data_IF_596746141444
#
_entry.id   IF_596746141444
#
_cell.length_a   1.000
_cell.length_b   1.000
_cell.length_c   1.000
_cell.angle_alpha   90.00
_cell.angle_beta   90.00
_cell.angle_gamma   90.00
#
_symmetry.space_group_name_H-M   'P 1'
#
loop_
_entity.id
_entity.type
_entity.pdbx_description
1 polymer ?
#
# COMPACT_ATOMS: atom_id res chain seq x y z
N UNK A 1 5.12 -0.56 40.04
CA UNK A 1 4.62 0.87 40.51
C UNK A 1 4.63 1.88 39.16
N UNK A 2 4.03 1.99 37.99
CA UNK A 2 4.67 2.57 36.83
C UNK A 2 4.54 3.80 37.62
N UNK A 3 5.87 4.23 37.41
CA UNK A 3 5.43 6.35 37.85
C UNK A 3 4.64 7.11 37.36
N UNK A 4 3.77 7.52 37.48
CA UNK A 4 3.32 8.36 36.87
C UNK A 4 3.96 10.33 36.58
N UNK A 5 3.92 9.87 34.66
CA UNK A 5 4.98 10.95 34.29
C UNK A 5 3.66 12.32 34.37
N UNK A 6 3.98 13.14 34.68
CA UNK A 6 3.23 14.63 34.80
C UNK A 6 3.22 15.38 33.70
N UNK A 7 2.35 15.64 32.93
CA UNK A 7 2.55 17.12 31.95
C UNK A 7 1.30 17.75 32.45
N UNK A 8 1.65 18.91 31.90
CA UNK A 8 0.79 20.36 32.64
C UNK A 8 -0.03 20.16 31.31
N UNK A 9 -0.02 19.84 30.05
CA UNK A 9 -1.16 20.05 29.57
C UNK A 9 -2.23 18.75 29.36
N UNK A 10 -2.09 17.45 30.69
CA UNK A 10 -3.42 16.82 30.93
C UNK A 10 -3.99 17.46 32.15
N UNK A 11 -4.95 17.76 31.96
CA UNK A 11 -5.98 18.15 32.80
C UNK A 11 -7.38 16.82 33.64
N UNK A 12 -7.66 17.17 34.75
CA UNK A 12 -8.54 16.46 35.14
C UNK A 12 -9.61 15.84 33.59
N UNK A 13 -10.15 16.87 33.07
CA UNK A 13 -10.82 16.73 32.34
C UNK A 13 -11.17 15.63 30.76
N UNK A 14 -9.30 15.40 30.94
CA UNK A 14 -9.15 14.61 29.98
C UNK A 14 -8.54 13.35 30.57
N UNK A 15 -8.55 13.63 31.92
CA UNK A 15 -8.55 11.96 32.16
C UNK A 15 -9.72 11.34 32.44
N UNK A 16 -10.54 12.05 33.02
CA UNK A 16 -12.35 11.40 32.99
C UNK A 16 -12.95 10.96 31.63
N UNK A 17 -12.25 10.98 30.44
CA UNK A 17 -12.41 10.43 29.56
C UNK A 17 -11.74 9.14 28.93
N UNK A 18 -11.72 8.16 28.08
CA UNK A 18 -11.15 7.38 27.92
C UNK A 18 -9.86 7.75 26.98
N UNK A 19 -8.48 6.55 26.84
CA UNK A 19 -7.59 6.74 25.73
C UNK A 19 -7.84 5.64 24.74
N UNK A 20 -8.13 6.61 23.16
CA UNK A 20 -7.56 5.54 21.75
C UNK A 20 -6.13 5.82 21.58
N UNK A 21 -5.73 4.57 21.43
CA UNK A 21 -4.19 4.43 20.49
C UNK A 21 -4.62 3.49 19.32
N UNK A 22 -4.37 4.36 18.49
CA UNK A 22 -4.70 3.79 17.37
C UNK A 22 -3.08 3.14 16.28
N UNK A 23 -3.23 2.48 15.87
CA UNK A 23 -2.42 1.75 15.36
C UNK A 23 -2.48 1.24 13.97
N UNK A 24 -1.46 1.62 13.09
CA UNK A 24 -1.33 1.53 11.62
C UNK A 24 -0.70 0.46 11.43
N UNK A 25 -0.84 -0.82 10.55
CA UNK A 25 0.48 -1.67 10.49
C UNK A 25 0.52 -1.37 8.35
N UNK A 26 1.87 -1.36 8.03
CA UNK A 26 2.10 -1.09 6.73
C UNK A 26 1.95 -2.37 5.27
N UNK A 27 1.58 -3.75 6.24
CA UNK A 27 1.83 -4.43 5.22
C UNK A 27 1.89 -5.84 5.66
N UNK A 28 1.09 -6.71 4.81
CA UNK A 28 0.41 -8.36 6.06
C UNK A 28 1.94 -8.90 6.18
N UNK A 29 2.93 -9.21 5.02
CA UNK A 29 4.33 -9.68 5.81
C UNK A 29 4.83 -9.07 6.82
N UNK A 30 4.59 -7.85 7.56
CA UNK A 30 5.46 -7.26 8.72
C UNK A 30 4.41 -8.13 9.96
N UNK A 31 2.93 -8.18 9.67
CA UNK A 31 2.17 -8.76 10.70
C UNK A 31 2.73 -10.23 11.22
N UNK A 32 2.97 -10.86 10.63
CA UNK A 32 3.43 -12.25 10.64
C UNK A 32 4.58 -12.50 11.38
N UNK A 33 5.66 -11.91 10.81
CA UNK A 33 6.97 -11.67 11.53
C UNK A 33 7.87 -11.08 12.44
N UNK A 34 6.53 -10.29 12.99
CA UNK A 34 7.17 -9.10 13.96
C UNK A 34 6.62 -8.88 15.53
N UNK A 35 7.06 -9.80 16.05
CA UNK A 35 6.77 -9.63 17.53
C UNK A 35 6.95 -8.44 18.17
N UNK A 36 8.30 -8.18 17.75
CA UNK A 36 8.53 -6.52 18.09
C UNK A 36 7.90 -5.33 17.40
N UNK A 37 6.99 -5.63 16.55
CA UNK A 37 6.23 -4.33 16.21
C UNK A 37 4.81 -4.42 17.17
N UNK A 38 4.72 -6.01 17.84
CA UNK A 38 3.46 -5.82 18.58
C UNK A 38 3.82 -5.27 19.88
N UNK A 39 5.22 -5.42 20.39
CA UNK A 39 5.93 -4.75 22.24
C UNK A 39 6.05 -3.31 21.72
N UNK A 40 6.11 -2.92 20.39
CA UNK A 40 6.33 -1.44 19.94
C UNK A 40 4.76 -0.83 20.13
N UNK A 41 3.87 -1.43 19.43
CA UNK A 41 2.42 -0.84 19.87
C UNK A 41 2.10 -1.16 21.34
N UNK A 42 2.22 -2.24 21.89
CA UNK A 42 1.93 -1.62 23.85
C UNK A 42 2.65 -0.82 24.50
N UNK A 43 4.01 -0.76 23.88
CA UNK A 43 4.59 0.34 24.20
C UNK A 43 3.86 2.02 24.50
N UNK A 44 2.96 2.21 23.19
CA UNK A 44 2.39 3.41 23.46
C UNK A 44 1.22 3.60 24.67
N UNK A 45 0.87 2.54 24.53
CA UNK A 45 -1.19 2.24 25.59
C UNK A 45 -0.02 1.78 26.90
N UNK A 46 0.93 1.63 27.40
CA UNK A 46 1.44 2.04 28.23
C UNK A 46 1.96 2.83 28.63
N UNK A 47 2.68 3.77 27.95
CA UNK A 47 3.00 5.11 27.75
C UNK A 47 2.03 6.22 28.26
N UNK A 48 0.75 6.01 27.53
CA UNK A 48 -1.28 6.33 27.94
C UNK A 48 -1.26 6.05 29.05
N UNK A 49 -1.33 5.00 29.55
CA UNK A 49 -1.17 4.58 31.10
C UNK A 49 -0.21 5.37 31.98
N UNK A 50 0.76 5.36 31.63
CA UNK A 50 1.87 6.26 32.66
C UNK A 50 1.41 7.71 32.96
N UNK A 51 0.60 8.57 31.74
CA UNK A 51 0.27 9.57 31.87
C UNK A 51 -1.29 10.08 32.55
N UNK A 52 -1.59 8.50 33.02
CA UNK A 52 -2.51 8.83 34.15
C UNK A 52 -3.68 8.53 33.51
N UNK A 53 -4.36 7.56 32.17
CA UNK A 53 -5.32 7.44 31.69
C UNK A 53 -5.73 5.66 32.16
N UNK A 54 -6.75 5.45 33.07
CA UNK A 54 -7.17 3.92 33.20
C UNK A 54 -8.22 3.71 31.99
N UNK A 55 -8.54 4.14 31.31
CA UNK A 55 -8.91 3.35 30.49
C UNK A 55 -8.03 3.91 29.31
N UNK A 56 -7.68 2.66 28.38
CA UNK A 56 -6.89 2.89 27.29
C UNK A 56 -7.80 1.94 26.31
N UNK A 57 -7.95 2.25 24.93
CA UNK A 57 -8.51 1.69 23.58
C UNK A 57 -8.28 1.31 22.94
N UNK A 58 -7.67 0.22 22.11
CA UNK A 58 -6.68 -0.11 21.10
C UNK A 58 -7.68 -0.53 19.75
N UNK A 59 -7.12 1.04 18.93
CA UNK A 59 -7.99 0.73 17.91
C UNK A 59 -6.76 -0.20 16.67
N UNK A 60 -6.42 -1.80 16.46
CA UNK A 60 -6.00 -2.06 15.92
C UNK A 60 -6.64 -2.66 14.57
N UNK A 61 -6.46 -2.20 13.43
CA UNK A 61 -7.33 -2.56 12.20
C UNK A 61 -6.73 -3.40 11.12
N UNK A 62 -5.80 -4.32 11.26
CA UNK A 62 -4.89 -5.01 10.86
C UNK A 62 -4.92 -6.34 10.85
N UNK A 63 -6.04 -6.88 10.50
CA UNK A 63 -6.32 -8.29 10.59
C UNK A 63 -7.40 -8.63 9.30
N UNK A 64 -7.09 -8.70 8.36
CA UNK A 64 -7.82 -8.86 7.34
C UNK A 64 -6.82 -8.74 5.64
N UNK A 65 -7.38 -9.10 4.77
CA UNK A 65 -6.69 -9.71 3.37
C UNK A 65 -6.69 -8.09 2.48
N UNK A 66 -5.81 -8.40 1.71
CA UNK A 66 -5.19 -7.20 0.81
C UNK A 66 -6.49 -6.49 0.56
N UNK A 67 -7.80 -6.42 -0.13
CA UNK A 67 -8.68 -6.14 -0.70
C UNK A 67 -9.83 -5.32 0.51
N UNK A 68 -9.71 -6.03 1.51
CA UNK A 68 -9.96 -5.98 2.65
C UNK A 68 -9.79 -4.51 3.83
N UNK A 69 -8.02 -4.51 3.36
CA UNK A 69 -7.28 -3.30 4.74
C UNK A 69 -7.51 -2.07 4.47
N UNK A 70 -7.82 -1.56 3.09
CA UNK A 70 -8.33 -0.21 2.82
C UNK A 70 -9.61 0.00 3.61
N UNK A 71 -10.55 -0.92 3.27
CA UNK A 71 -12.00 -0.53 4.03
C UNK A 71 -11.91 -0.87 5.47
N UNK A 72 -11.25 -1.25 5.74
CA UNK A 72 -10.94 -1.56 7.69
C UNK A 72 -9.98 -0.60 8.35
N UNK A 73 -8.98 0.21 7.45
CA UNK A 73 -8.57 0.95 8.15
C UNK A 73 -9.67 2.59 7.97
N UNK A 74 -10.46 2.66 7.03
CA UNK A 74 -11.15 4.14 6.94
C UNK A 74 -12.18 3.52 8.20
N UNK A 75 -12.99 2.23 8.35
CA UNK A 75 -13.83 2.61 9.42
C UNK A 75 -12.96 2.83 10.69
N UNK A 76 -11.79 2.28 11.42
CA UNK A 76 -10.78 2.55 12.28
C UNK A 76 -10.68 3.84 12.72
N UNK A 77 -10.24 4.63 11.69
CA UNK A 77 -9.96 6.08 11.25
C UNK A 77 -11.49 6.39 11.70
N UNK A 78 -12.40 6.61 11.17
CA UNK A 78 -14.16 6.82 11.33
C UNK A 78 -14.44 6.84 12.66
N UNK A 79 -13.93 5.34 13.32
CA UNK A 79 -14.33 5.01 14.73
C UNK A 79 -13.87 5.74 15.56
N UNK A 80 -12.42 6.12 15.18
CA UNK A 80 -11.49 7.44 15.97
C UNK A 80 -12.36 8.40 16.12
N UNK A 81 -12.87 9.26 14.78
CA UNK A 81 -13.16 10.51 14.54
C UNK A 81 -14.78 10.66 15.36
N UNK A 82 -15.69 9.30 15.60
CA UNK A 82 -16.49 9.28 15.56
C UNK A 82 -16.84 8.97 17.58
N UNK A 83 -15.92 8.63 17.99
CA UNK A 83 -15.80 8.45 19.02
C UNK A 83 -15.28 9.75 20.15
N UNK A 84 -14.29 10.55 19.31
CA UNK A 84 -13.60 12.50 19.46
C UNK A 84 -15.03 13.03 19.85
N UNK A 85 -15.61 13.11 18.35
CA UNK A 85 -16.60 13.63 18.35
C UNK A 85 -18.36 13.48 19.25
N UNK A 86 -17.84 12.49 19.81
CA UNK A 86 -19.31 11.97 21.12
C UNK A 86 -18.61 12.52 22.20
N UNK A 87 -17.33 13.21 22.23
CA UNK A 87 -16.33 13.54 23.63
C UNK A 87 -16.19 12.78 24.47
N UNK A 88 -16.31 11.61 23.98
CA UNK A 88 -15.90 10.32 24.61
C UNK A 88 -14.54 10.03 24.79
N UNK A 89 -13.60 10.88 24.21
CA UNK A 89 -12.14 10.73 24.35
C UNK A 89 -11.20 12.55 24.85
N UNK A 90 -10.21 11.38 25.84
CA UNK A 90 -9.59 12.51 26.27
C UNK A 90 -7.97 12.66 25.36
N UNK A 91 -8.02 11.67 24.87
CA UNK A 91 -6.45 11.50 24.40
C UNK A 91 -6.27 10.38 22.87
N UNK A 92 -5.97 10.78 22.07
CA UNK A 92 -5.77 10.21 21.00
C UNK A 92 -4.21 9.95 20.56
N UNK A 93 -3.58 8.49 20.76
CA UNK A 93 -2.25 8.42 21.26
C UNK A 93 -1.68 7.60 19.93
N UNK A 94 -0.84 7.80 19.05
CA UNK A 94 0.26 6.84 17.80
C UNK A 94 1.18 6.66 18.33
N UNK A 95 1.88 5.73 17.61
CA UNK A 95 3.60 5.68 17.75
C UNK A 95 4.69 6.99 16.74
N UNK A 96 3.44 7.21 15.72
CA UNK A 96 4.24 8.64 14.71
C UNK A 96 2.68 9.23 14.15
N UNK A 97 2.68 10.46 14.12
CA UNK A 97 1.34 11.03 14.27
C UNK A 97 1.12 10.80 12.33
N UNK A 98 2.29 10.37 11.70
CA UNK A 98 1.74 9.92 10.35
C UNK A 98 0.97 8.86 9.98
N UNK A 99 0.92 8.37 11.21
CA UNK A 99 0.12 7.10 11.21
C UNK A 99 -1.17 7.29 11.53
N UNK A 100 -1.57 8.71 12.18
CA UNK A 100 -3.08 9.01 12.48
C UNK A 100 -3.90 8.73 11.36
N UNK A 101 -3.37 9.42 10.03
CA UNK A 101 -3.91 9.71 8.75
C UNK A 101 -3.33 9.29 7.48
N UNK A 102 -3.88 8.53 6.62
CA UNK A 102 -3.23 8.41 5.09
C UNK A 102 -3.41 9.60 4.34
N UNK A 103 -4.11 10.74 4.73
CA UNK A 103 -4.37 12.03 3.72
C UNK A 103 -4.34 13.38 4.19
N UNK A 104 -3.80 14.07 3.67
CA UNK A 104 -4.04 15.69 4.29
C UNK A 104 -5.57 15.78 4.84
N UNK A 105 -6.31 15.51 3.97
CA UNK A 105 -7.73 16.05 4.17
C UNK A 105 -8.10 15.18 5.77
N UNK A 106 -7.47 13.97 5.85
CA UNK A 106 -7.81 13.22 6.90
C UNK A 106 -7.31 13.51 8.15
N UNK A 107 -5.67 14.35 8.06
CA UNK A 107 -5.15 14.83 8.71
C UNK A 107 -5.83 16.29 9.14
N UNK A 108 -6.09 17.12 8.55
CA UNK A 108 -6.94 18.38 8.96
C UNK A 108 -8.16 17.90 9.63
N UNK A 109 -8.54 16.99 9.20
CA UNK A 109 -10.34 16.43 10.02
C UNK A 109 -9.99 16.06 11.63
N UNK A 110 -9.06 15.38 11.80
CA UNK A 110 -8.52 15.08 12.94
C UNK A 110 -8.42 16.00 13.76
N UNK A 111 -7.77 16.85 13.51
CA UNK A 111 -7.35 18.26 14.36
C UNK A 111 -8.41 18.97 14.29
N UNK A 112 -9.09 19.45 13.84
CA UNK A 112 -10.28 19.99 13.30
C UNK A 112 -11.30 19.44 14.86
N UNK A 113 -11.32 18.31 14.67
CA UNK A 113 -12.82 17.16 15.45
C UNK A 113 -11.68 17.21 16.65
N UNK A 114 -10.43 17.13 17.05
CA UNK A 114 -9.51 16.76 18.58
C UNK A 114 -9.96 18.26 18.72
N UNK A 115 -9.53 19.44 18.03
CA UNK A 115 -9.44 20.95 18.61
C UNK A 115 -11.13 21.55 19.39
N UNK A 116 -11.93 21.20 18.19
CA UNK A 116 -13.30 21.10 18.89
C UNK A 116 -13.73 20.70 20.27
N UNK A 117 -13.28 19.50 20.42
CA UNK A 117 -13.56 18.84 21.50
C UNK A 117 -12.62 18.49 22.55
N UNK A 118 -11.82 19.76 22.67
CA UNK A 118 -10.54 19.14 23.55
C UNK A 118 -9.96 17.97 23.68
N UNK A 119 -9.55 17.43 22.95
CA UNK A 119 -9.02 16.09 23.09
C UNK A 119 -7.84 16.38 22.79
N UNK A 120 -6.88 15.70 23.36
CA UNK A 120 -5.29 16.04 23.00
C UNK A 120 -4.84 14.81 22.09
N UNK A 121 -3.92 15.33 21.46
CA UNK A 121 -2.76 14.52 20.87
C UNK A 121 -1.38 13.65 21.40
N UNK A 122 -1.25 12.35 21.28
CA UNK A 122 0.03 12.26 21.25
C UNK A 122 0.76 11.33 20.47
N UNK A 123 2.15 11.74 20.22
CA UNK A 123 3.25 10.75 19.92
C UNK A 123 4.05 9.92 20.48
N UNK A 124 4.88 9.21 20.47
CA UNK A 124 5.90 8.68 21.33
C UNK A 124 7.07 9.81 22.11
N UNK A 125 6.98 11.11 21.19
CA UNK A 125 7.56 12.29 22.23
C UNK A 125 7.22 13.18 22.85
N UNK A 126 5.80 13.16 22.86
CA UNK A 126 5.30 14.15 23.24
C UNK A 126 3.89 14.45 23.48
N UNK A 127 3.32 15.29 24.37
CA UNK A 127 1.86 15.49 23.89
C UNK A 127 1.57 16.84 23.76
N UNK A 128 0.41 17.24 22.88
CA UNK A 128 -0.17 18.22 21.78
C UNK A 128 -1.25 18.63 22.06
N UNK A 129 -1.48 19.90 23.24
CA UNK A 129 -3.20 20.52 23.12
C UNK A 129 -3.59 21.21 22.07
N UNK A 130 -4.06 20.94 21.00
CA UNK A 130 -4.56 21.66 19.94
C UNK A 130 -5.30 23.45 20.07
N UNK A 131 -5.53 23.41 21.75
CA UNK A 131 -5.82 24.54 22.01
C UNK A 131 -4.87 25.61 22.24
N UNK A 132 -3.04 25.13 22.26
CA UNK A 132 -1.98 25.67 22.14
C UNK A 132 -1.39 26.29 20.66
N UNK A 133 -1.20 27.74 20.63
CA UNK A 133 -1.00 27.71 19.26
C UNK A 133 0.24 27.22 18.99
N UNK A 134 1.70 26.89 19.38
CA UNK A 134 2.73 26.07 19.29
C UNK A 134 2.08 24.85 18.86
N UNK A 135 1.16 24.23 19.36
CA UNK A 135 1.89 22.86 19.62
C UNK A 135 0.23 22.76 18.17
N UNK A 136 -0.17 23.17 18.04
CA UNK A 136 -1.47 23.68 16.40
C UNK A 136 -0.20 23.87 15.52
N UNK A 137 1.10 24.67 15.77
CA UNK A 137 1.92 24.87 14.27
C UNK A 137 2.55 23.70 14.27
N UNK A 138 3.33 23.12 15.50
CA UNK A 138 3.77 21.36 15.36
C UNK A 138 2.97 20.81 14.78
N UNK A 139 2.01 20.35 14.97
CA UNK A 139 1.00 19.47 14.45
C UNK A 139 0.63 19.56 12.75
N UNK A 140 0.68 21.07 12.55
CA UNK A 140 0.94 21.58 10.97
C UNK A 140 1.94 20.74 9.94
N UNK A 141 3.13 21.13 10.39
CA UNK A 141 4.38 20.84 10.16
C UNK A 141 4.33 19.34 9.98
N UNK A 142 4.36 18.84 11.06
CA UNK A 142 4.67 17.20 10.90
C UNK A 142 3.93 16.85 10.05
N UNK A 143 2.67 17.41 10.05
CA UNK A 143 1.65 16.68 8.81
C UNK A 143 1.87 16.81 7.45
N UNK A 144 2.22 18.01 6.97
CA UNK A 144 2.47 18.54 5.67
C UNK A 144 3.93 17.55 5.74
N UNK A 145 5.28 17.87 6.37
CA UNK A 145 6.71 17.00 6.63
C UNK A 145 6.48 15.85 5.68
N UNK A 146 5.63 15.21 6.62
CA UNK A 146 5.18 13.62 6.13
C UNK A 146 4.73 13.39 4.66
N UNK A 147 3.86 14.37 4.16
CA UNK A 147 3.64 14.29 2.87
C UNK A 147 4.40 14.46 1.78
N UNK A 148 5.67 16.05 2.51
CA UNK A 148 6.23 16.35 1.19
C UNK A 148 7.75 15.21 1.65
N UNK A 149 8.05 14.28 2.23
CA UNK A 149 8.82 13.30 2.43
C UNK A 149 8.71 12.11 1.28
N UNK A 150 7.01 11.96 1.45
CA UNK A 150 6.46 10.26 0.37
C UNK A 150 6.58 11.23 -0.71
N UNK A 151 6.49 12.30 -1.27
CA UNK A 151 6.22 12.74 -2.94
C UNK A 151 7.85 13.47 -3.06
N UNK A 152 9.07 13.45 -2.17
CA UNK A 152 10.22 13.86 -2.54
C UNK A 152 11.05 12.38 -2.82
N UNK A 153 10.45 11.30 -2.27
CA UNK A 153 11.02 9.60 -2.09
C UNK A 153 10.02 9.25 -3.54
N UNK A 154 9.51 9.24 -4.07
CA UNK A 154 8.32 9.08 -5.17
C UNK A 154 9.04 9.99 -6.43
N UNK A 155 9.82 11.23 -6.26
CA UNK A 155 9.80 11.84 -6.97
C UNK A 155 11.24 11.06 -7.41
N UNK A 156 12.47 10.96 -6.08
CA UNK A 156 13.27 9.97 -6.58
C UNK A 156 13.43 8.36 -6.93
N UNK A 157 12.90 7.82 -6.53
CA UNK A 157 12.63 6.48 -7.29
C UNK A 157 12.03 6.73 -8.52
N UNK A 158 11.00 7.62 -9.26
CA UNK A 158 11.16 8.15 -10.80
C UNK A 158 12.27 8.42 -11.35
N UNK A 159 12.70 9.52 -10.62
CA UNK A 159 13.62 9.65 -10.92
C UNK A 159 15.31 8.23 -11.39
N UNK A 160 14.83 7.95 -10.53
CA UNK A 160 15.80 6.42 -10.30
C UNK A 160 15.86 5.58 -11.55
N UNK A 161 14.38 5.46 -11.89
CA UNK A 161 13.62 4.47 -12.87
C UNK A 161 14.19 5.27 -14.21
N UNK A 162 14.46 6.45 -14.42
CA UNK A 162 14.37 6.98 -15.55
C UNK A 162 15.48 7.05 -15.93
N UNK A 163 16.70 7.30 -15.02
CA UNK A 163 17.88 6.92 -15.17
C UNK A 163 18.57 6.00 -15.59
N UNK A 164 17.89 4.78 -14.97
CA UNK A 164 17.85 2.94 -15.67
C UNK A 164 17.32 3.12 -16.26
N UNK A 165 16.91 3.56 -16.53
CA UNK A 165 15.51 3.64 -18.20
C UNK A 165 17.05 4.28 -19.46
N UNK A 166 17.68 5.35 -19.57
CA UNK A 166 18.28 6.01 -20.10
C UNK A 166 19.33 4.96 -20.07
N UNK A 167 20.40 4.18 -19.38
CA UNK A 167 21.41 3.67 -18.96
C UNK A 167 20.97 2.07 -19.57
N UNK A 168 19.56 1.35 -20.23
CA UNK A 168 19.08 0.15 -20.00
C UNK A 168 19.12 -0.88 -19.46
N UNK A 169 19.09 -0.33 -18.11
CA UNK A 169 19.61 -1.11 -16.70
C UNK A 169 18.03 -0.88 -16.30
N UNK A 170 16.92 -0.60 -16.95
CA UNK A 170 15.74 -0.58 -16.33
C UNK A 170 15.19 -2.41 -16.10
N UNK A 171 15.48 -2.98 -15.58
CA UNK A 171 15.03 -4.26 -14.91
C UNK A 171 13.06 -4.51 -14.82
N UNK A 172 12.44 -4.37 -15.76
CA UNK A 172 11.00 -4.25 -16.30
C UNK A 172 10.67 -5.82 -16.48
N UNK A 173 9.86 -6.61 -15.78
CA UNK A 173 8.99 -7.86 -16.18
C UNK A 173 8.88 -7.81 -17.60
N UNK A 174 9.81 -9.10 -18.31
CA UNK A 174 9.73 -8.79 -19.43
C UNK A 174 8.21 -9.51 -20.13
N UNK A 175 7.75 -9.09 -21.29
CA UNK A 175 6.03 -9.39 -21.55
C UNK A 175 6.39 -10.91 -21.60
N UNK A 176 5.29 -11.94 -21.66
CA UNK A 176 5.04 -13.32 -22.67
C UNK A 176 6.03 -13.14 -23.41
N UNK A 177 6.74 -14.30 -23.59
CA UNK A 177 7.42 -14.71 -24.99
C UNK A 177 8.87 -14.07 -25.48
N UNK A 178 9.30 -13.54 -23.67
CA UNK A 178 10.79 -12.18 -23.94
C UNK A 178 11.13 -13.47 -22.82
N UNK A 179 12.64 -13.78 -22.90
CA UNK A 179 13.72 -13.77 -21.57
C UNK A 179 14.71 -13.21 -22.25
N UNK A 180 15.49 -13.18 -21.10
CA UNK A 180 16.91 -12.58 -21.17
C UNK A 180 17.79 -13.57 -21.00
N UNK A 181 18.76 -13.42 -21.95
CA UNK A 181 20.19 -14.90 -22.16
C UNK A 181 20.84 -14.06 -21.29
N UNK A 182 22.53 -15.01 -20.76
CA UNK A 182 22.95 -14.92 -19.44
C UNK A 182 23.86 -13.41 -20.12
N UNK A 183 24.22 -12.76 -20.54
CA UNK A 183 24.49 -11.39 -21.30
C UNK A 183 23.36 -10.65 -21.10
N UNK A 184 22.33 -10.69 -20.34
CA UNK A 184 21.41 -9.83 -20.05
C UNK A 184 20.78 -8.97 -21.22
N UNK A 185 20.60 -9.89 -22.52
CA UNK A 185 20.05 -9.31 -23.58
C UNK A 185 18.75 -9.53 -23.82
N UNK A 186 17.82 -8.74 -23.85
CA UNK A 186 16.17 -9.38 -24.84
C UNK A 186 16.18 -10.18 -25.85
N UNK A 187 16.02 -11.27 -24.73
CA UNK A 187 15.52 -12.43 -26.39
C UNK A 187 14.50 -12.97 -26.58
N UNK A 188 14.18 -13.78 -27.51
CA UNK A 188 13.06 -14.76 -27.22
C UNK A 188 12.96 -16.27 -26.36
N UNK A 189 11.76 -16.29 -25.68
CA UNK A 189 11.40 -17.35 -24.87
C UNK A 189 12.12 -18.46 -25.51
N UNK A 190 12.72 -19.55 -25.27
CA UNK A 190 13.76 -20.44 -25.14
C UNK A 190 12.86 -21.74 -25.88
N UNK A 191 11.72 -21.83 -24.76
CA UNK A 191 10.46 -22.89 -24.75
C UNK A 191 9.96 -22.62 -26.24
N UNK A 192 9.96 -23.14 -27.17
CA UNK A 192 9.31 -22.41 -28.74
C UNK A 192 7.74 -22.66 -28.45
N UNK A 193 7.21 -23.50 -27.76
CA UNK A 193 5.68 -23.59 -27.35
C UNK A 193 5.03 -22.39 -26.94
N UNK A 194 6.31 -21.58 -25.89
CA UNK A 194 5.60 -20.13 -25.85
C UNK A 194 5.16 -19.43 -26.71
N UNK A 195 6.57 -19.83 -27.65
CA UNK A 195 6.64 -18.69 -28.59
C UNK A 195 5.52 -18.86 -29.86
N UNK A 196 4.99 -20.73 -30.01
CA UNK A 196 3.81 -21.15 -30.94
C UNK A 196 2.59 -20.41 -29.96
N UNK A 197 2.29 -21.08 -28.88
CA UNK A 197 1.07 -19.95 -28.63
C UNK A 197 1.01 -18.60 -28.58
N UNK A 198 1.65 -18.06 -28.24
CA UNK A 198 1.39 -16.24 -28.69
C UNK A 198 1.23 -15.93 -30.16
N UNK A 199 1.97 -16.88 -31.06
CA UNK A 199 1.42 -16.75 -32.54
C UNK A 199 0.36 -17.33 -32.75
N UNK A 200 -0.27 -18.26 -32.39
CA UNK A 200 -1.52 -18.97 -32.34
C UNK A 200 -2.23 -17.60 -31.69
N UNK A 201 -2.26 -16.80 -30.82
CA UNK A 201 -3.02 -15.82 -30.04
C UNK A 201 -3.26 -14.61 -31.21
N UNK A 202 -2.03 -13.62 -31.85
CA UNK A 202 -2.04 -13.12 -32.94
C UNK A 202 -2.96 -13.77 -33.99
N UNK A 203 -2.55 -14.85 -34.82
CA UNK A 203 -3.27 -15.67 -35.95
C UNK A 203 -4.89 -15.67 -35.49
N UNK A 204 -5.10 -16.13 -34.26
CA UNK A 204 -6.65 -16.35 -34.33
C UNK A 204 -7.36 -14.83 -34.11
N UNK A 205 -6.84 -14.14 -33.42
CA UNK A 205 -7.19 -12.51 -33.35
C UNK A 205 -7.33 -11.84 -34.93
N UNK A 206 -6.26 -12.09 -35.90
CA UNK A 206 -6.69 -11.93 -36.86
C UNK A 206 -7.54 -12.50 -37.82
N UNK A 207 -7.93 -13.58 -37.40
CA UNK A 207 -9.21 -14.42 -38.16
C UNK A 207 -10.74 -13.96 -37.68
N UNK A 208 -10.20 -13.55 -36.16
CA UNK A 208 -11.65 -13.42 -35.42
C UNK A 208 -12.12 -11.71 -35.21
N UNK A 209 -11.19 -10.74 -35.50
CA UNK A 209 -10.93 -9.62 -35.28
C UNK A 209 -12.18 -9.02 -33.82
N UNK A 210 -11.74 -10.08 -33.07
CA UNK A 210 -12.59 -9.81 -31.29
C UNK A 210 -11.52 -10.36 -30.16
N UNK A 211 -11.34 -9.57 -29.20
CA UNK A 211 -10.02 -10.45 -28.49
C UNK A 211 -11.05 -11.49 -27.45
N UNK A 212 -13.17 -10.77 -27.17
CA UNK A 212 -13.78 -11.71 -26.89
C UNK A 212 -14.27 -13.00 -27.59
N UNK A 213 -13.69 -13.46 -28.90
CA UNK A 213 -14.26 -14.23 -30.14
C UNK A 213 -13.07 -15.23 -29.83
N UNK A 214 -11.31 -14.63 -29.61
CA UNK A 214 -10.57 -15.44 -29.93
C UNK A 214 -10.38 -15.91 -28.44
N UNK A 215 -11.03 -15.05 -27.08
CA UNK A 215 -10.94 -15.93 -25.64
C UNK A 215 -11.56 -16.83 -25.85
N UNK A 216 -13.00 -16.84 -26.09
CA UNK A 216 -14.04 -17.92 -25.97
C UNK A 216 -13.36 -19.18 -27.09
N UNK A 217 -12.88 -18.57 -28.01
CA UNK A 217 -12.38 -20.58 -28.91
C UNK A 217 -11.14 -20.76 -28.66
N UNK A 218 -9.94 -19.81 -27.82
CA UNK A 218 -8.69 -20.71 -26.62
C UNK A 218 -9.63 -21.44 -25.69
N UNK A 219 -11.06 -21.26 -25.09
CA UNK A 219 -11.93 -21.88 -24.14
C UNK A 219 -12.03 -23.14 -24.70
N UNK A 220 -13.38 -22.71 -26.04
CA UNK A 220 -13.93 -24.15 -26.71
C UNK A 220 -12.78 -25.01 -27.33
N UNK A 221 -11.75 -25.00 -27.07
CA UNK A 221 -10.05 -25.62 -27.82
C UNK A 221 -9.65 -26.49 -26.16
N UNK A 222 -9.73 -25.50 -25.24
CA UNK A 222 -9.27 -26.54 -23.74
C UNK A 222 -7.77 -26.30 -23.96
N UNK A 223 -7.25 -24.93 -24.99
CA UNK A 223 -6.33 -24.31 -24.91
C UNK A 223 -5.33 -23.79 -23.64
N UNK A 224 -4.33 -23.87 -23.07
CA UNK A 224 -3.68 -23.38 -22.32
C UNK A 224 -2.54 -21.94 -22.86
N UNK A 225 -2.05 -21.32 -21.81
CA UNK A 225 -1.74 -19.79 -22.29
C UNK A 225 -0.70 -19.74 -21.32
N UNK A 226 0.88 -19.72 -21.57
CA UNK A 226 1.95 -19.22 -20.61
C UNK A 226 1.33 -18.32 -19.63
N UNK A 227 1.64 -18.12 -18.67
CA UNK A 227 1.83 -17.13 -17.82
C UNK A 227 2.72 -16.56 -16.95
N UNK A 228 2.95 -15.46 -16.79
CA UNK A 228 4.01 -15.30 -15.91
C UNK A 228 3.40 -14.80 -14.22
N UNK A 229 4.05 -16.43 -13.47
CA UNK A 229 3.35 -15.63 -11.67
C UNK A 229 3.87 -14.51 -11.30
N UNK A 230 3.12 -14.04 -10.65
CA UNK A 230 3.51 -13.08 -9.62
C UNK A 230 4.45 -13.57 -8.70
N UNK A 231 4.89 -14.32 -8.01
CA UNK A 231 6.33 -14.90 -7.48
C UNK A 231 6.93 -16.14 -8.30
N UNK A 232 8.08 -16.14 -8.38
CA UNK A 232 9.22 -17.07 -9.23
C UNK A 232 9.22 -16.78 -10.78
N UNK A 233 10.03 -17.61 -10.93
CA UNK A 233 10.65 -17.45 -12.56
C UNK A 233 10.29 -18.27 -13.70
N UNK A 234 9.22 -19.02 -13.25
CA UNK A 234 9.05 -20.12 -13.77
C UNK A 234 7.48 -20.37 -14.52
N UNK A 235 7.43 -20.30 -15.61
CA UNK A 235 6.09 -19.59 -16.16
C UNK A 235 5.29 -21.15 -16.09
N UNK A 236 3.77 -20.76 -15.73
CA UNK A 236 2.46 -21.43 -15.80
C UNK A 236 1.83 -21.78 -16.94
N UNK A 237 1.03 -22.50 -17.19
CA UNK A 237 0.37 -22.45 -18.34
C UNK A 237 -0.80 -23.12 -17.63
N UNK A 238 -2.06 -22.56 -17.97
CA UNK A 238 -3.54 -22.40 -17.67
C UNK A 238 -4.64 -21.62 -18.53
N UNK A 239 -5.42 -22.67 -18.45
CA UNK A 239 -6.54 -21.46 -19.70
C UNK A 239 -6.61 -20.01 -19.66
N UNK A 240 -6.78 -19.57 -20.39
CA UNK A 240 -6.49 -17.66 -21.01
C UNK A 240 -7.73 -16.96 -20.24
N UNK A 241 -7.35 -15.94 -19.43
CA UNK A 241 -8.54 -14.87 -19.15
C UNK A 241 -8.71 -14.01 -20.47
N UNK A 242 -9.95 -12.94 -20.57
CA UNK A 242 -9.76 -12.59 -21.18
C UNK A 242 -8.85 -10.57 -21.31
N UNK A 243 -8.35 -10.76 -20.52
CA UNK A 243 -7.42 -9.80 -20.10
C UNK A 243 -6.00 -10.17 -20.42
N UNK A 244 -5.70 -11.50 -20.34
CA UNK A 244 -4.54 -12.46 -20.64
C UNK A 244 -4.08 -12.25 -22.45
N UNK A 245 -5.24 -12.30 -22.89
CA UNK A 245 -5.38 -12.67 -24.82
C UNK A 245 -5.27 -10.69 -24.72
N UNK A 246 -5.97 -10.30 -24.32
CA UNK A 246 -5.82 -8.49 -23.81
C UNK A 246 -4.25 -8.16 -23.87
N UNK A 247 -3.84 -8.64 -23.33
CA UNK A 247 -2.07 -8.26 -22.34
C UNK A 247 -1.61 -8.79 -23.93
N UNK A 248 -1.35 -10.18 -24.09
CA UNK A 248 -0.66 -10.57 -25.26
C UNK A 248 -0.84 -9.60 -26.55
N UNK A 249 -1.67 -9.29 -26.76
CA UNK A 249 -2.16 -8.63 -28.32
C UNK A 249 -1.56 -7.23 -28.14
N UNK A 250 -0.78 -6.68 -26.99
CA UNK A 250 -0.59 -5.61 -26.13
C UNK A 250 0.76 -5.55 -26.13
N UNK A 251 1.55 -6.36 -26.30
CA UNK A 251 3.10 -6.80 -26.52
C UNK A 251 3.26 -5.68 -28.00
N UNK A 252 4.52 -4.55 -27.72
CA UNK A 252 4.90 -4.17 -29.08
C UNK A 252 5.59 -5.12 -29.52
N UNK A 253 4.99 -5.45 -30.86
CA UNK A 253 6.30 -5.71 -32.09
C UNK A 253 7.22 -5.38 -32.19
N UNK A 254 8.06 -5.64 -31.67
CA UNK A 254 9.57 -5.32 -31.62
C UNK A 254 10.04 -5.25 -32.82
N UNK A 255 10.44 -4.79 -33.64
CA UNK A 255 11.31 -4.69 -34.68
C UNK A 255 12.10 -5.44 -34.67
N UNK A 256 11.86 -7.25 -34.82
CA UNK A 256 12.94 -8.14 -34.83
C UNK A 256 11.94 -9.65 -35.40
N UNK A 257 12.49 -10.19 -35.94
CA UNK A 257 12.25 -11.22 -36.53
C UNK A 257 11.15 -12.45 -36.40
N UNK A 258 10.84 -12.04 -34.76
CA UNK A 258 9.69 -12.42 -34.76
C UNK A 258 8.07 -12.97 -35.33
N UNK A 259 8.14 -11.74 -36.53
CA UNK A 259 7.03 -12.13 -37.43
C UNK A 259 7.53 -11.57 -38.72
N UNK A 260 9.02 -11.80 -39.16
CA UNK A 260 9.49 -11.55 -40.49
C UNK A 260 9.13 -13.16 -41.45
N UNK A 261 8.45 -12.54 -42.37
CA UNK A 261 7.87 -12.48 -43.99
C UNK A 261 8.80 -14.00 -43.65
N UNK A 262 7.86 -14.71 -43.34
CA UNK A 262 8.61 -16.08 -43.96
C UNK A 262 7.15 -16.87 -44.77
N UNK A 263 6.83 -15.54 -45.52
CA UNK A 263 5.87 -16.13 -46.73
C UNK A 263 6.09 -15.68 -48.05
N UNK A 264 6.85 -16.46 -48.85
CA UNK A 264 6.94 -16.57 -50.14
C UNK A 264 5.99 -17.68 -50.57
#
# INVERSE_FOLDING_TARGET
MTELLYNPKIKPEHLARKAIVYLRQSSEKQVRQNKESQLLQYAMAERVRALGWQEVEIINNDLGSSAGLAAAQREGFERVLSSVALGEVGIVGSRELSRLSRTDKDWCRLLEVCQIFGTLIADEQQVYDLNNLDDQLVLGIKGTLSVVELKVLRQRMLAGQEAKARRGELFKRLPIGYARDPVDKIMFHPDRRVCEAIQLVFAKFRELWSVRQTFQWFRDHDLELPVNPIQGTRLIWKLPSQSLIRDILRIPSTPGPMFGDGVQ
#
